data_IF_479236688708
#
_entry.id   IF_479236688708
#
_cell.length_a   1.000
_cell.length_b   1.000
_cell.length_c   1.000
_cell.angle_alpha   90.00
_cell.angle_beta   90.00
_cell.angle_gamma   90.00
#
_symmetry.space_group_name_H-M   'P 1'
#
loop_
_entity.id
_entity.type
_entity.pdbx_description
1 polymer ?
#
# COMPACT_ATOMS: atom_id res chain seq x y z
N UNK A 1 -24.18 31.54 17.17
CA UNK A 1 -23.54 30.38 16.29
C UNK A 1 -21.72 30.33 17.66
N UNK A 2 -21.96 28.68 17.66
CA UNK A 2 -21.16 28.22 18.34
C UNK A 2 -20.31 27.08 17.87
N UNK A 3 -19.22 27.99 16.79
CA UNK A 3 -18.42 26.66 15.70
C UNK A 3 -18.16 25.70 17.13
N UNK A 4 -18.27 24.64 17.25
CA UNK A 4 -17.40 24.26 18.49
C UNK A 4 -15.69 23.79 17.39
N UNK A 5 -14.87 24.16 18.45
CA UNK A 5 -13.49 23.97 18.31
C UNK A 5 -13.00 22.73 18.48
N UNK A 6 -12.85 21.59 17.48
CA UNK A 6 -12.67 20.96 17.64
C UNK A 6 -11.09 20.40 17.57
N UNK A 7 -10.36 20.85 18.54
CA UNK A 7 -8.75 21.09 18.62
C UNK A 7 -8.04 21.83 19.65
N UNK A 8 -8.95 21.73 20.78
CA UNK A 8 -8.18 22.01 21.92
C UNK A 8 -7.31 20.58 22.96
N UNK A 9 -6.98 20.66 23.63
CA UNK A 9 -5.89 19.77 24.52
C UNK A 9 -6.60 18.67 24.80
N UNK A 10 -8.05 18.12 24.97
CA UNK A 10 -8.78 17.19 25.31
C UNK A 10 -9.14 16.23 24.24
N UNK A 11 -9.15 16.06 23.00
CA UNK A 11 -9.92 15.33 22.34
C UNK A 11 -9.31 15.61 20.88
N UNK A 12 -8.18 14.62 20.27
CA UNK A 12 -7.40 14.53 19.07
C UNK A 12 -8.00 13.86 18.36
N UNK A 13 -8.28 14.68 16.63
CA UNK A 13 -8.70 14.13 15.71
C UNK A 13 -7.77 12.79 15.34
N UNK A 14 -8.80 12.08 14.88
CA UNK A 14 -8.35 10.55 13.89
C UNK A 14 -7.47 10.92 12.75
N UNK A 15 -6.66 10.04 11.89
CA UNK A 15 -6.14 9.98 10.58
C UNK A 15 -5.91 8.81 10.07
N UNK A 16 -6.92 8.28 9.26
CA UNK A 16 -7.01 6.95 8.52
C UNK A 16 -6.25 7.00 6.95
N UNK A 17 -5.10 6.71 7.12
CA UNK A 17 -4.63 6.32 5.56
C UNK A 17 -5.10 4.75 4.95
N UNK A 18 -5.74 4.51 4.24
CA UNK A 18 -5.89 3.29 3.92
C UNK A 18 -5.67 2.74 2.42
N UNK A 19 -4.79 2.21 2.32
CA UNK A 19 -3.98 2.04 0.91
C UNK A 19 -4.70 0.58 0.32
N UNK A 20 -3.92 0.33 -0.83
CA UNK A 20 -4.33 -1.33 -1.20
C UNK A 20 -3.52 -1.71 -0.64
N UNK A 21 -2.42 -1.80 0.44
CA UNK A 21 -1.24 -2.68 0.89
C UNK A 21 -1.34 -2.39 2.03
N UNK A 22 -1.56 -1.67 3.11
CA UNK A 22 -1.59 -1.55 4.50
C UNK A 22 -2.73 -0.75 4.94
N UNK A 23 -3.41 -0.54 6.08
CA UNK A 23 -4.35 0.29 6.37
C UNK A 23 -2.93 1.28 8.03
N UNK A 24 -2.99 2.17 7.65
CA UNK A 24 -2.85 3.06 8.56
C UNK A 24 -3.51 4.11 9.43
N UNK A 25 -3.44 4.33 11.02
CA UNK A 25 -4.43 5.05 11.26
C UNK A 25 -3.64 5.53 12.92
N UNK A 26 -4.14 6.89 13.26
CA UNK A 26 -3.33 6.96 14.31
C UNK A 26 -4.08 8.62 14.83
N UNK A 27 -3.33 8.99 15.84
CA UNK A 27 -3.96 10.72 16.26
C UNK A 27 -2.93 11.55 15.20
N UNK A 28 -3.90 12.42 15.47
CA UNK A 28 -3.61 13.93 14.51
C UNK A 28 -2.17 14.48 15.61
N UNK A 29 -1.22 14.79 15.39
CA UNK A 29 -0.21 15.50 15.92
C UNK A 29 0.93 14.63 16.18
N UNK A 30 0.56 12.96 16.12
CA UNK A 30 1.77 12.16 16.12
C UNK A 30 2.28 12.38 14.80
N UNK A 31 4.07 11.24 14.97
CA UNK A 31 4.95 11.31 13.93
C UNK A 31 4.65 10.40 13.08
N UNK A 32 3.88 9.05 13.79
CA UNK A 32 3.68 7.75 13.11
C UNK A 32 2.26 7.02 13.24
N UNK A 33 1.97 6.72 12.72
CA UNK A 33 0.83 5.70 12.85
C UNK A 33 0.64 4.96 13.91
N UNK A 34 -0.56 4.78 14.73
CA UNK A 34 -0.26 4.05 15.66
C UNK A 34 -1.06 2.43 15.40
N UNK A 35 -1.62 2.13 14.02
CA UNK A 35 -1.89 1.19 12.99
C UNK A 35 -0.93 1.05 12.23
N UNK A 36 -0.66 0.17 11.82
CA UNK A 36 0.04 -0.48 10.36
C UNK A 36 -0.44 -1.81 9.89
N UNK A 37 -1.00 -2.40 9.47
CA UNK A 37 -1.50 -3.94 8.93
C UNK A 37 -2.33 -3.74 7.93
N UNK A 38 -1.92 -5.09 7.24
CA UNK A 38 -2.89 -5.45 5.49
C UNK A 38 -3.40 -4.96 5.61
N UNK A 39 -4.17 -4.01 4.81
CA UNK A 39 -5.70 -4.09 4.29
C UNK A 39 -6.49 -5.36 3.53
N UNK A 40 -5.63 -6.40 2.87
CA UNK A 40 -6.54 -7.40 2.72
C UNK A 40 -7.04 -7.91 4.25
N UNK A 41 -8.35 -8.83 4.10
CA UNK A 41 -8.71 -9.35 5.35
C UNK A 41 -9.14 -10.98 4.73
N UNK A 42 -9.14 -12.15 6.06
CA UNK A 42 -9.70 -13.06 6.00
C UNK A 42 -11.15 -12.92 6.39
N UNK A 43 -11.57 -13.73 5.73
CA UNK A 43 -13.44 -14.40 5.87
C UNK A 43 -13.69 -15.54 5.66
N UNK A 44 -14.72 -15.89 6.38
CA UNK A 44 -15.62 -17.46 6.73
C UNK A 44 -16.97 -17.01 6.96
N UNK A 45 -17.46 -17.91 5.93
CA UNK A 45 -18.75 -17.89 6.06
C UNK A 45 -19.36 -18.78 7.21
N UNK A 46 -20.24 -19.16 7.60
CA UNK A 46 -20.86 -19.97 9.06
C UNK A 46 -21.97 -20.31 7.88
N UNK A 47 -21.15 -22.05 8.05
CA UNK A 47 -21.99 -22.43 7.23
C UNK A 47 -23.15 -22.94 8.35
N UNK A 48 -24.07 -23.17 7.90
CA UNK A 48 -25.55 -23.25 8.88
C UNK A 48 -25.42 -24.95 8.62
N UNK A 49 -24.93 -25.59 9.80
CA UNK A 49 -25.06 -26.96 10.71
C UNK A 49 -26.05 -26.90 10.64
N UNK A 50 -27.33 -27.95 9.99
CA UNK A 50 -28.68 -27.60 10.14
C UNK A 50 -29.31 -28.16 11.86
N UNK A 51 -28.08 -28.14 12.81
CA UNK A 51 -28.66 -27.97 13.74
C UNK A 51 -29.69 -27.17 14.37
N UNK A 52 -30.58 -27.47 14.64
CA UNK A 52 -31.84 -26.87 15.40
C UNK A 52 -31.09 -26.44 16.65
N UNK A 53 -31.28 -25.09 17.24
CA UNK A 53 -31.20 -25.43 18.53
C UNK A 53 -32.62 -24.20 18.69
N UNK A 54 -32.94 -24.62 20.01
CA UNK A 54 -34.88 -24.92 20.50
C UNK A 54 -34.59 -23.70 20.94
N UNK A 55 -35.50 -23.03 20.60
CA UNK A 55 -36.19 -21.38 20.41
C UNK A 55 -36.42 -20.93 22.11
N UNK A 56 -35.26 -20.10 22.31
CA UNK A 56 -35.93 -18.95 23.35
C UNK A 56 -36.35 -17.88 22.88
N UNK A 57 -37.21 -17.36 22.63
CA UNK A 57 -37.44 -15.86 22.49
C UNK A 57 -36.71 -14.78 22.94
N UNK A 58 -36.13 -13.75 22.28
CA UNK A 58 -35.88 -12.82 22.66
C UNK A 58 -34.49 -12.40 21.43
N UNK A 59 -34.99 -11.16 20.43
CA UNK A 59 -33.99 -10.49 19.83
C UNK A 59 -33.58 -10.56 18.30
N UNK A 60 -34.09 -10.19 17.51
CA UNK A 60 -34.14 -10.97 15.74
C UNK A 60 -33.24 -9.85 15.23
N UNK A 61 -31.65 -10.33 15.78
CA UNK A 61 -31.14 -9.43 14.94
C UNK A 61 -29.50 -10.73 14.48
N UNK A 62 -30.54 -11.38 12.91
CA UNK A 62 -29.81 -12.60 12.53
C UNK A 62 -28.90 -11.94 11.76
N UNK A 63 -27.66 -11.21 12.00
CA UNK A 63 -26.43 -10.75 11.12
C UNK A 63 -25.98 -12.43 10.43
N UNK A 64 -25.87 -12.25 9.13
CA UNK A 64 -25.53 -13.29 8.22
C UNK A 64 -24.24 -13.89 8.87
N UNK A 65 -23.57 -14.62 9.33
CA UNK A 65 -22.98 -15.59 9.71
C UNK A 65 -21.68 -15.61 9.34
N UNK A 66 -21.11 -14.72 8.85
CA UNK A 66 -19.53 -13.79 8.21
C UNK A 66 -18.73 -13.58 9.38
N UNK A 67 -17.27 -14.09 9.61
CA UNK A 67 -16.84 -13.86 10.70
C UNK A 67 -15.52 -13.31 9.87
N UNK A 68 -14.65 -12.12 9.91
CA UNK A 68 -13.69 -11.18 9.56
C UNK A 68 -12.41 -11.64 10.77
N UNK A 69 -11.44 -11.36 9.72
CA UNK A 69 -9.84 -11.80 10.40
C UNK A 69 -8.96 -10.84 9.37
N UNK A 70 -9.10 -10.07 10.58
CA UNK A 70 -8.17 -8.80 10.40
C UNK A 70 -6.91 -8.57 10.93
N UNK A 71 -5.84 -7.85 10.53
CA UNK A 71 -4.39 -8.09 11.50
C UNK A 71 -3.28 -9.06 10.71
N UNK A 72 -1.94 -8.86 10.99
CA UNK A 72 -0.85 -10.22 10.46
C UNK A 72 -1.56 -11.54 11.23
N UNK A 73 -1.43 -10.68 12.71
CA UNK A 73 -1.79 -12.08 13.95
C UNK A 73 -3.50 -12.94 13.35
N UNK A 74 -4.06 -12.02 13.23
CA UNK A 74 -5.14 -12.94 12.71
C UNK A 74 -5.22 -13.76 11.27
N UNK A 75 -4.65 -12.93 10.12
CA UNK A 75 -4.62 -13.70 9.17
C UNK A 75 -3.47 -14.66 9.02
N UNK A 76 -2.54 -14.57 9.78
CA UNK A 76 -1.48 -15.98 9.22
C UNK A 76 -1.84 -17.46 10.50
N UNK A 77 -2.37 -17.46 11.02
CA UNK A 77 -3.32 -18.25 10.99
C UNK A 77 -4.40 -19.10 10.06
N UNK A 78 -3.87 -20.09 10.14
CA UNK A 78 -4.81 -21.45 8.95
C UNK A 78 -5.61 -21.64 9.57
N UNK A 79 -7.08 -21.65 8.65
CA UNK A 79 -8.20 -21.79 9.32
C UNK A 79 -9.03 -22.42 7.83
N UNK A 80 -9.69 -23.25 8.32
CA UNK A 80 -10.62 -24.15 6.85
C UNK A 80 -11.53 -23.06 6.50
N UNK A 81 -11.32 -22.94 4.95
CA UNK A 81 -12.59 -22.14 4.71
C UNK A 81 -12.50 -20.71 4.85
N UNK A 82 -11.14 -20.50 4.87
CA UNK A 82 -10.98 -18.78 5.22
C UNK A 82 -10.72 -18.22 4.24
N UNK A 83 -11.57 -17.30 3.38
CA UNK A 83 -10.75 -16.37 1.65
C UNK A 83 -9.96 -15.37 2.22
N UNK A 84 -8.89 -14.82 1.97
CA UNK A 84 -8.63 -13.82 1.73
C UNK A 84 -8.93 -13.15 0.18
N UNK A 85 -9.50 -11.80 0.47
CA UNK A 85 -9.42 -10.81 0.08
C UNK A 85 -9.35 -9.28 0.31
N UNK A 86 -9.21 -8.28 -1.07
CA UNK A 86 -9.06 -7.03 -0.45
C UNK A 86 -10.31 -6.53 -0.66
N UNK A 87 -10.82 -5.56 0.56
CA UNK A 87 -11.95 -4.19 -0.06
C UNK A 87 -12.02 -3.44 -0.82
N UNK A 88 -10.68 -3.04 -1.17
CA UNK A 88 -10.48 -2.15 -2.50
C UNK A 88 -9.82 -2.32 -3.63
N UNK A 89 -10.53 -1.81 -4.31
CA UNK A 89 -10.40 -1.85 -6.31
C UNK A 89 -9.85 -0.74 -6.74
N UNK A 90 -8.36 -0.99 -7.45
CA UNK A 90 -7.86 0.36 -7.76
C UNK A 90 -7.81 1.65 -6.50
N UNK A 91 -7.80 1.11 -5.71
CA UNK A 91 -7.83 2.52 -4.27
C UNK A 91 -8.80 2.42 -3.86
N UNK A 92 -10.13 1.89 -4.45
CA UNK A 92 -11.63 2.74 -4.02
C UNK A 92 -11.94 1.45 -3.65
N UNK A 93 -12.95 1.86 -2.24
CA UNK A 93 -13.83 1.00 -1.76
C UNK A 93 -14.78 0.09 -2.18
N UNK A 94 -14.95 -0.78 -2.81
CA UNK A 94 -15.67 -1.84 -3.51
C UNK A 94 -16.26 -2.93 -2.95
N UNK A 95 -15.88 -3.03 -1.22
CA UNK A 95 -16.65 -4.60 -0.48
C UNK A 95 -16.51 -3.55 0.81
N UNK A 96 -17.83 -2.95 0.84
CA UNK A 96 -18.15 -1.67 2.38
C UNK A 96 -18.06 -2.48 3.28
N UNK A 97 -18.80 -3.93 3.96
CA UNK A 97 -19.14 -5.07 4.40
C UNK A 97 -17.74 -5.18 5.17
N UNK A 98 -16.76 -4.92 4.45
CA UNK A 98 -15.47 -5.46 4.64
C UNK A 98 -14.52 -4.53 5.19
N UNK A 99 -14.57 -3.49 4.31
CA UNK A 99 -14.24 -2.14 4.94
C UNK A 99 -14.58 -1.50 6.19
N UNK A 100 -15.65 -1.90 6.60
CA UNK A 100 -16.67 -1.29 7.92
C UNK A 100 -15.62 -2.13 8.73
N UNK A 101 -15.75 -3.74 8.82
CA UNK A 101 -15.24 -4.90 9.44
C UNK A 101 -13.98 -3.94 10.10
N UNK A 102 -12.72 -3.54 9.02
CA UNK A 102 -11.56 -2.51 9.58
C UNK A 102 -11.69 -1.38 9.81
N UNK A 103 -12.62 -0.88 10.11
CA UNK A 103 -13.17 0.51 10.89
C UNK A 103 -13.16 -0.28 12.24
N UNK A 104 -14.19 -1.10 12.57
CA UNK A 104 -14.16 -1.75 13.75
C UNK A 104 -13.29 -2.18 14.11
N UNK A 105 -12.39 -2.83 14.03
CA UNK A 105 -11.08 -3.16 14.17
C UNK A 105 -10.14 -2.38 14.73
N UNK A 106 -10.25 -1.19 14.26
CA UNK A 106 -8.92 -0.31 14.14
C UNK A 106 -9.59 0.12 15.37
N UNK A 107 -10.74 0.77 15.33
CA UNK A 107 -11.48 1.50 16.45
C UNK A 107 -11.40 0.18 17.94
N UNK A 108 -11.76 -0.67 18.10
CA UNK A 108 -11.59 -1.86 18.92
C UNK A 108 -10.35 -1.93 19.45
N UNK A 109 -8.98 -2.34 18.93
CA UNK A 109 -8.02 -2.75 18.73
C UNK A 109 -6.75 -1.50 18.95
N UNK A 110 -6.66 -0.60 18.61
CA UNK A 110 -5.54 0.15 17.82
C UNK A 110 -5.71 1.67 18.96
N UNK A 111 -7.19 2.12 18.66
CA UNK A 111 -8.12 3.56 19.48
C UNK A 111 -8.20 3.57 20.86
N UNK A 112 -9.23 2.24 21.08
CA UNK A 112 -10.01 1.42 21.98
C UNK A 112 -10.66 2.72 22.83
N UNK A 113 -11.34 3.14 21.47
CA UNK A 113 -12.10 4.40 21.85
C UNK A 113 -13.63 4.79 21.45
N UNK A 114 -14.33 5.49 21.81
CA UNK A 114 -14.99 5.86 20.91
C UNK A 114 -15.21 6.58 19.50
N UNK A 115 -15.80 5.82 18.47
CA UNK A 115 -15.70 6.72 17.43
C UNK A 115 -16.56 8.31 17.80
N UNK A 116 -17.56 8.11 18.19
CA UNK A 116 -18.56 9.76 18.69
C UNK A 116 -16.84 10.72 19.07
N UNK A 117 -16.46 10.40 19.86
CA UNK A 117 -15.70 11.03 20.12
C UNK A 117 -14.37 12.15 19.50
N UNK A 118 -14.29 11.82 18.70
CA UNK A 118 -13.19 11.63 17.78
C UNK A 118 -13.65 12.43 15.82
N UNK A 119 -13.50 13.89 15.87
CA UNK A 119 -13.22 13.81 14.73
C UNK A 119 -12.47 12.92 13.33
N UNK A 120 -12.86 13.24 12.07
CA UNK A 120 -11.77 12.13 11.91
C UNK A 120 -11.60 12.36 10.29
N UNK A 121 -10.21 12.55 9.64
CA UNK A 121 -9.61 12.64 8.37
C UNK A 121 -9.32 11.21 7.96
N UNK A 122 -9.67 11.50 6.58
CA UNK A 122 -9.18 10.36 5.80
C UNK A 122 -8.98 10.33 4.46
N UNK A 123 -7.35 9.65 4.07
CA UNK A 123 -7.08 9.83 2.78
C UNK A 123 -8.13 9.25 1.26
N UNK A 124 -8.46 9.59 0.56
CA UNK A 124 -8.75 8.88 -0.63
C UNK A 124 -8.05 8.87 -1.83
N UNK A 125 -8.43 8.48 -2.73
CA UNK A 125 -7.56 8.21 -4.13
C UNK A 125 -8.02 9.47 -4.73
N UNK A 126 -7.07 9.84 -5.55
CA UNK A 126 -7.78 11.49 -6.55
C UNK A 126 -8.38 11.35 -7.45
N UNK A 127 -8.72 9.81 -7.62
CA UNK A 127 -9.18 9.21 -8.85
C UNK A 127 -11.07 8.90 -8.09
N UNK A 128 -11.33 8.91 -6.71
CA UNK A 128 -12.18 8.55 -6.42
C UNK A 128 -13.64 8.84 -6.91
N UNK A 129 -15.32 8.36 -6.93
CA UNK A 129 -16.02 8.97 -7.26
C UNK A 129 -17.18 9.29 -6.28
N UNK A 130 -17.38 10.09 -7.06
CA UNK A 130 -18.64 10.96 -5.96
C UNK A 130 -19.59 10.26 -5.39
N UNK A 131 -20.09 9.14 -6.17
CA UNK A 131 -20.92 8.23 -5.17
C UNK A 131 -20.30 7.00 -3.87
N UNK A 132 -19.35 7.20 -4.18
CA UNK A 132 -17.97 6.20 -3.33
C UNK A 132 -17.83 7.08 -2.18
N UNK A 133 -17.25 8.86 -2.28
CA UNK A 133 -17.42 10.15 -1.31
C UNK A 133 -18.64 9.89 -0.46
N UNK A 134 -19.38 10.04 -0.88
CA UNK A 134 -21.09 10.07 -0.40
C UNK A 134 -21.00 9.44 0.32
N UNK A 135 -21.07 7.70 -0.01
CA UNK A 135 -21.16 6.36 0.44
C UNK A 135 -20.12 6.96 1.82
N UNK A 136 -19.34 6.95 2.23
CA UNK A 136 -18.16 6.90 2.80
C UNK A 136 -18.38 7.88 3.85
N UNK A 137 -18.52 9.13 3.47
CA UNK A 137 -19.33 10.33 4.30
C UNK A 137 -20.49 9.82 5.40
N UNK A 138 -21.60 9.13 4.64
CA UNK A 138 -22.83 8.76 5.05
C UNK A 138 -22.69 7.68 6.34
N UNK A 139 -21.74 6.71 6.13
CA UNK A 139 -20.84 5.47 6.88
C UNK A 139 -20.70 6.12 8.14
N UNK A 140 -19.41 7.76 8.12
CA UNK A 140 -19.22 8.07 9.35
C UNK A 140 -19.48 8.51 10.10
N UNK A 141 -20.68 9.57 9.53
CA UNK A 141 -21.69 10.19 10.23
C UNK A 141 -23.06 9.76 10.93
N UNK A 142 -23.29 8.36 9.93
CA UNK A 142 -25.14 7.98 10.22
C UNK A 142 -24.40 6.78 11.24
N UNK A 143 -23.12 5.75 10.89
CA UNK A 143 -23.19 4.80 11.39
C UNK A 143 -21.85 4.58 13.13
N UNK A 144 -20.96 5.83 12.31
CA UNK A 144 -20.10 5.91 13.76
C UNK A 144 -20.36 7.08 14.25
N UNK A 145 -21.13 7.78 14.16
CA UNK A 145 -21.71 8.59 14.61
C UNK A 145 -20.70 10.51 15.10
N UNK A 146 -19.47 10.05 14.04
CA UNK A 146 -18.55 11.11 14.45
C UNK A 146 -18.86 12.51 14.27
N UNK A 147 -18.27 13.47 15.22
CA UNK A 147 -18.58 14.68 15.48
C UNK A 147 -18.35 15.20 14.12
N UNK A 148 -17.32 15.36 13.19
CA UNK A 148 -16.96 15.95 12.35
C UNK A 148 -16.00 14.83 11.51
N UNK A 149 -16.14 15.28 9.84
CA UNK A 149 -15.28 14.43 9.10
C UNK A 149 -14.73 15.38 8.01
N UNK A 150 -13.33 14.75 7.46
CA UNK A 150 -12.92 15.08 6.14
C UNK A 150 -11.91 14.18 5.47
N UNK A 151 -13.06 14.41 3.94
CA UNK A 151 -11.88 13.64 3.13
C UNK A 151 -10.83 14.19 1.96
N UNK A 152 -10.18 13.62 2.38
CA UNK A 152 -8.58 14.76 1.31
C UNK A 152 -7.98 13.32 -0.08
N UNK A 153 -7.48 14.04 -0.75
CA UNK A 153 -6.91 13.48 -1.74
C UNK A 153 -5.60 12.95 -0.92
N UNK A 154 -5.48 11.35 -1.19
CA UNK A 154 -3.74 11.16 -0.54
C UNK A 154 -2.42 12.08 -1.15
N UNK A 155 -2.77 12.63 -2.25
CA UNK A 155 -1.54 13.54 -3.23
C UNK A 155 -1.09 14.44 -2.64
N UNK A 156 -2.49 15.14 -2.09
CA UNK A 156 -2.54 16.41 -1.41
C UNK A 156 -1.82 16.57 -0.06
N UNK A 157 -2.39 15.09 0.56
CA UNK A 157 -1.68 15.12 1.82
C UNK A 157 -0.30 14.42 1.68
N UNK A 158 0.23 13.82 0.50
CA UNK A 158 1.50 13.86 0.54
C UNK A 158 2.48 14.99 0.29
N UNK A 159 2.24 15.35 -0.68
CA UNK A 159 2.57 17.37 -0.79
C UNK A 159 2.88 18.09 0.32
N UNK A 160 1.64 18.04 1.19
CA UNK A 160 2.23 18.96 2.71
C UNK A 160 2.97 18.23 3.63
N UNK A 161 3.00 16.91 3.73
CA UNK A 161 3.77 16.21 4.59
C UNK A 161 5.15 17.22 4.13
N UNK A 162 5.12 17.03 2.79
CA UNK A 162 6.98 17.71 2.44
C UNK A 162 6.28 19.28 2.52
N UNK A 163 6.07 19.91 2.91
CA UNK A 163 5.79 21.41 3.04
C UNK A 163 5.60 21.99 1.89
N UNK A 164 4.82 21.17 1.26
CA UNK A 164 4.82 21.92 -0.47
C UNK A 164 2.65 21.63 -0.81
N UNK A 165 2.37 23.22 -1.27
CA UNK A 165 1.02 23.35 -1.72
C UNK A 165 1.03 23.00 -3.11
N UNK A 166 2.20 23.16 -3.74
CA UNK A 166 2.12 22.83 -5.30
C UNK A 166 3.48 22.27 -5.29
N UNK A 167 3.36 20.96 -6.20
CA UNK A 167 4.09 19.74 -6.95
C UNK A 167 3.38 18.81 -7.32
N UNK A 168 4.50 18.10 -8.06
CA UNK A 168 3.94 16.72 -8.78
C UNK A 168 4.74 15.30 -7.47
N UNK A 169 3.43 14.34 -7.13
CA UNK A 169 3.19 13.25 -6.31
C UNK A 169 3.36 12.18 -7.36
N UNK A 170 4.45 11.28 -7.11
CA UNK A 170 5.07 10.13 -7.48
C UNK A 170 4.77 9.63 -6.65
N UNK A 171 3.35 8.35 -6.96
CA UNK A 171 3.40 7.24 -5.52
C UNK A 171 3.36 6.36 -6.36
N UNK A 172 4.75 5.31 -5.67
CA UNK A 172 4.31 3.63 -6.64
C UNK A 172 4.13 2.75 -5.51
N UNK A 173 3.23 2.69 -5.12
CA UNK A 173 2.19 1.46 -4.13
C UNK A 173 2.28 0.05 -4.81
N UNK A 174 1.20 -0.51 -4.37
CA UNK A 174 1.16 -2.02 -4.66
C UNK A 174 0.19 -2.22 -6.11
N UNK A 175 -0.61 -1.11 -6.25
CA UNK A 175 -1.77 -2.06 -7.76
C UNK A 175 -1.17 -0.82 -8.76
N UNK A 176 -0.44 0.31 -8.20
CA UNK A 176 -0.12 1.44 -9.23
C UNK A 176 1.09 1.64 -8.72
N UNK A 177 1.37 2.44 -9.91
CA UNK A 177 2.70 3.98 -9.74
C UNK A 177 1.73 5.12 -10.64
N UNK A 178 1.17 5.85 -9.95
CA UNK A 178 0.93 7.10 -10.15
C UNK A 178 1.50 8.71 -10.03
N UNK A 179 1.49 9.67 -11.22
CA UNK A 179 1.38 10.70 -10.84
C UNK A 179 0.56 11.83 -10.97
N UNK A 180 0.91 12.58 -9.76
CA UNK A 180 -0.72 13.25 -9.60
C UNK A 180 -0.09 14.66 -9.51
N UNK A 181 -0.27 15.49 -10.07
CA UNK A 181 0.09 17.26 -10.34
C UNK A 181 -0.95 18.16 -8.86
N UNK A 182 -0.21 18.41 -8.04
CA UNK A 182 -0.88 19.15 -6.56
C UNK A 182 -0.87 21.02 -7.39
N UNK A 183 -1.73 21.33 -7.45
CA UNK A 183 -1.29 22.97 -7.60
C UNK A 183 -1.77 23.97 -6.52
N UNK A 184 -1.68 24.37 -5.16
CA UNK A 184 -2.02 25.27 -4.44
C UNK A 184 -3.40 24.52 -3.59
N UNK A 185 -2.70 22.96 -2.97
CA UNK A 185 -3.42 22.14 -2.59
C UNK A 185 -4.77 20.98 -3.06
N UNK A 186 -4.82 21.73 -4.36
CA UNK A 186 -5.47 21.30 -5.33
C UNK A 186 -5.24 19.78 -5.84
N UNK A 187 -5.61 18.67 -6.86
CA UNK A 187 -5.50 17.68 -7.40
C UNK A 187 -5.58 18.42 -9.11
N UNK A 188 -4.69 18.47 -10.25
CA UNK A 188 -5.37 18.76 -11.19
C UNK A 188 -5.53 17.65 -11.85
N UNK A 189 -7.01 17.45 -12.14
CA UNK A 189 -7.61 15.79 -12.56
C UNK A 189 -6.90 15.75 -13.77
N UNK A 190 -7.10 16.49 -14.98
CA UNK A 190 -6.28 16.08 -16.40
C UNK A 190 -5.19 15.63 -15.99
N UNK A 191 -4.69 15.77 -14.99
CA UNK A 191 -2.88 15.54 -15.34
C UNK A 191 -2.59 14.16 -14.22
N UNK A 192 -3.69 13.74 -14.04
CA UNK A 192 -3.23 12.41 -13.58
C UNK A 192 -3.11 11.36 -14.76
N UNK A 193 -1.75 10.52 -13.97
CA UNK A 193 -1.44 9.64 -14.59
C UNK A 193 -0.74 8.34 -13.67
N UNK A 194 -1.63 7.16 -14.49
CA UNK A 194 -1.14 5.86 -13.75
C UNK A 194 -0.90 4.77 -14.60
N UNK A 195 -0.21 4.19 -13.93
CA UNK A 195 0.56 2.52 -14.27
C UNK A 195 0.49 1.56 -13.45
N UNK A 196 0.22 0.69 -14.58
CA UNK A 196 0.03 -0.41 -13.27
C UNK A 196 1.40 -1.53 -13.26
N UNK A 197 2.38 -0.91 -13.33
CA UNK A 197 3.69 -0.96 -12.90
C UNK A 197 4.28 -0.55 -11.61
N UNK A 198 3.59 -1.80 -10.67
CA UNK A 198 4.04 -1.37 -9.38
C UNK A 198 4.26 -2.70 -8.46
N UNK A 199 3.64 -2.52 -7.20
CA UNK A 199 4.39 -3.72 -6.16
C UNK A 199 3.88 -4.90 -6.61
N UNK A 200 2.70 -5.28 -6.99
CA UNK A 200 1.94 -6.55 -7.80
C UNK A 200 2.81 -7.34 -8.93
N UNK A 201 2.62 -6.19 -9.91
CA UNK A 201 4.10 -6.26 -11.16
C UNK A 201 4.98 -6.90 -10.63
N UNK A 202 5.55 -6.14 -9.79
CA UNK A 202 6.98 -6.99 -9.06
C UNK A 202 7.19 -8.31 -8.55
N UNK A 203 5.88 -8.59 -8.04
CA UNK A 203 5.12 -9.58 -7.19
C UNK A 203 5.30 -10.70 -8.64
N UNK A 204 4.54 -10.50 -9.86
CA UNK A 204 4.62 -11.39 -10.61
C UNK A 204 5.59 -11.69 -11.14
N UNK A 205 6.38 -10.99 -11.75
CA UNK A 205 8.15 -11.16 -11.92
C UNK A 205 8.59 -11.97 -11.21
N UNK A 206 8.51 -11.61 -10.49
CA UNK A 206 9.32 -12.70 -9.27
C UNK A 206 8.78 -14.21 -8.97
N UNK A 207 7.51 -14.17 -9.17
CA UNK A 207 7.04 -15.30 -9.41
C UNK A 207 7.52 -16.22 -10.67
N UNK A 208 7.47 -15.44 -11.37
CA UNK A 208 8.06 -16.04 -12.79
C UNK A 208 9.27 -16.30 -12.98
N UNK A 209 10.43 -15.53 -12.49
CA UNK A 209 11.90 -16.12 -11.76
C UNK A 209 11.94 -17.50 -11.02
N UNK A 210 10.92 -17.22 -9.96
CA UNK A 210 11.19 -18.95 -9.34
C UNK A 210 10.31 -20.03 -9.95
N UNK A 211 9.43 -19.87 -10.96
CA UNK A 211 9.24 -20.78 -11.60
C UNK A 211 10.53 -20.83 -13.14
N UNK A 212 11.00 -20.66 -13.40
CA UNK A 212 12.06 -20.71 -14.56
C UNK A 212 13.27 -21.31 -13.69
N UNK A 213 13.52 -20.61 -12.57
CA UNK A 213 14.92 -21.48 -11.48
C UNK A 213 14.33 -22.95 -11.15
N UNK A 214 12.97 -23.86 -11.24
CA UNK A 214 12.36 -24.46 -10.86
C UNK A 214 11.94 -24.47 -9.55
N UNK A 215 12.19 -23.30 -8.61
CA UNK A 215 12.56 -23.51 -7.27
C UNK A 215 10.93 -23.52 -6.76
N UNK A 216 9.98 -24.00 -5.55
CA UNK A 216 8.88 -23.73 -5.42
C UNK A 216 8.95 -22.91 -4.13
N UNK A 217 8.19 -22.09 -4.07
CA UNK A 217 7.70 -20.91 -3.02
C UNK A 217 6.98 -21.53 -1.57
N UNK A 218 7.80 -22.28 -0.68
CA UNK A 218 7.13 -22.90 0.53
C UNK A 218 7.00 -22.21 1.49
N UNK A 219 5.58 -21.40 1.73
CA UNK A 219 5.76 -20.69 2.77
C UNK A 219 5.59 -21.54 4.33
N UNK A 220 6.00 -20.53 5.37
CA UNK A 220 6.44 -21.25 6.64
C UNK A 220 5.44 -22.01 7.33
N UNK A 221 4.28 -21.91 6.74
CA UNK A 221 2.92 -22.80 7.72
C UNK A 221 2.93 -24.39 7.66
N UNK A 222 4.06 -24.55 6.04
CA UNK A 222 4.27 -26.07 5.67
C UNK A 222 5.47 -27.00 5.79
N UNK A 223 6.63 -25.83 6.78
CA UNK A 223 7.69 -26.33 7.29
C UNK A 223 7.39 -26.65 8.60
N UNK A 224 7.76 -28.42 8.85
CA UNK A 224 8.33 -28.68 9.85
C UNK A 224 9.26 -28.27 11.04
N UNK A 225 10.64 -28.49 9.51
CA UNK A 225 11.80 -27.96 10.53
C UNK A 225 13.08 -27.85 9.43
N UNK A 226 13.90 -27.34 9.37
CA UNK A 226 15.07 -26.86 8.53
C UNK A 226 16.53 -28.05 8.80
N UNK A 227 16.65 -28.98 7.91
CA UNK A 227 17.31 -29.29 8.56
C UNK A 227 18.77 -28.63 8.58
N UNK A 228 19.76 -28.21 9.92
CA UNK A 228 20.35 -27.45 9.95
C UNK A 228 21.67 -28.27 9.17
N UNK A 229 22.51 -27.46 8.12
CA UNK A 229 23.41 -27.84 7.47
C UNK A 229 25.05 -27.47 7.91
N UNK A 230 24.84 -27.37 9.28
CA UNK A 230 26.87 -27.33 9.67
C UNK A 230 27.18 -28.89 9.69
N UNK A 231 26.22 -29.98 9.42
CA UNK A 231 27.19 -30.87 9.23
C UNK A 231 27.15 -31.37 7.51
N UNK A 232 26.64 -30.91 6.78
CA UNK A 232 27.15 -30.66 5.21
C UNK A 232 28.04 -29.96 5.10
N UNK A 233 28.84 -29.10 6.17
CA UNK A 233 30.04 -28.30 5.42
C UNK A 233 31.22 -29.04 5.49
N UNK A 234 31.09 -30.34 5.90
CA UNK A 234 32.64 -31.41 6.32
C UNK A 234 32.34 -32.11 4.49
N UNK A 235 31.01 -32.31 3.91
CA UNK A 235 31.43 -33.05 2.67
C UNK A 235 31.30 -31.69 1.47
N UNK A 236 31.06 -30.83 1.25
CA UNK A 236 31.13 -29.48 0.53
C UNK A 236 32.40 -28.95 0.16
N UNK A 237 33.97 -29.28 0.67
CA UNK A 237 35.03 -28.81 0.45
C UNK A 237 35.20 -29.35 -0.69
N UNK A 238 34.16 -30.07 -1.73
CA UNK A 238 35.30 -30.19 -2.62
C UNK A 238 33.90 -30.55 -4.27
N UNK A 239 32.98 -29.73 -3.93
CA UNK A 239 32.20 -29.36 -5.32
C UNK A 239 32.07 -27.62 -5.21
N UNK A 240 32.58 -27.10 -5.68
CA UNK A 240 32.52 -25.93 -6.71
C UNK A 240 30.65 -26.28 -7.14
N UNK A 241 29.47 -25.66 -6.97
CA UNK A 241 28.43 -25.24 -7.38
C UNK A 241 28.14 -24.56 -7.63
N UNK A 242 27.79 -23.84 -8.80
CA UNK A 242 27.38 -22.72 -9.16
C UNK A 242 25.45 -22.74 -9.23
N UNK A 243 24.96 -23.83 -8.47
CA UNK A 243 23.28 -24.37 -8.42
C UNK A 243 23.42 -24.09 -6.80
N UNK A 244 22.12 -23.65 -6.50
CA UNK A 244 21.75 -23.62 -5.26
C UNK A 244 21.74 -24.80 -4.39
N UNK A 245 22.26 -24.61 -3.77
CA UNK A 245 22.03 -26.07 -2.63
C UNK A 245 20.54 -26.45 -2.44
N UNK A 246 20.11 -27.95 -2.66
CA UNK A 246 19.02 -28.03 -2.35
C UNK A 246 18.31 -28.45 -1.30
N UNK A 247 17.02 -27.96 -0.99
CA UNK A 247 16.99 -27.39 0.46
C UNK A 247 16.55 -28.61 0.66
N UNK A 248 17.17 -28.54 2.41
CA UNK A 248 16.99 -29.89 3.20
C UNK A 248 15.87 -29.61 4.30
N UNK A 249 14.49 -29.79 4.16
CA UNK A 249 13.44 -29.52 4.61
C UNK A 249 12.55 -30.79 4.69
N UNK A 250 11.59 -30.95 6.15
CA UNK A 250 10.61 -31.56 6.54
C UNK A 250 9.70 -30.86 6.19
N UNK A 251 8.49 -31.39 5.43
CA UNK A 251 6.70 -30.86 5.49
C UNK A 251 6.40 -31.27 6.21
N UNK A 252 5.54 -30.92 7.21
CA UNK A 252 4.15 -31.03 8.22
C UNK A 252 3.71 -32.63 7.63
N UNK A 253 3.93 -33.59 8.72
CA UNK A 253 2.63 -34.68 8.47
C UNK A 253 1.37 -34.10 8.10
N UNK A 254 1.06 -33.37 8.80
CA UNK A 254 -0.43 -33.33 8.45
C UNK A 254 -0.61 -31.36 8.43
N UNK A 255 -0.69 -31.18 7.36
CA UNK A 255 -1.07 -29.62 6.67
C UNK A 255 -2.43 -29.42 7.35
N UNK A 256 -2.74 -28.08 7.97
CA UNK A 256 -4.39 -27.58 7.62
C UNK A 256 -4.68 -27.44 6.74
N UNK A 257 -5.67 -27.78 6.37
CA UNK A 257 -6.81 -28.04 5.02
C UNK A 257 -7.16 -25.94 5.15
N UNK A 258 -6.52 -25.62 4.14
CA UNK A 258 -6.39 -23.61 3.73
C UNK A 258 -7.16 -23.51 2.49
N UNK A 259 -7.74 -22.48 2.29
CA UNK A 259 -8.07 -22.22 0.97
C UNK A 259 -7.00 -21.89 0.16
N UNK A 260 -7.25 -21.50 -1.54
CA UNK A 260 -6.25 -21.64 -2.56
C UNK A 260 -5.83 -19.41 -2.13
N UNK A 261 -6.52 -18.99 -1.70
CA UNK A 261 -6.35 -17.71 -1.70
C UNK A 261 -5.34 -17.46 -0.93
N UNK A 262 -5.83 -17.96 0.83
CA UNK A 262 -4.98 -18.27 1.96
C UNK A 262 -3.60 -18.30 1.42
N UNK A 263 -3.02 -19.41 1.03
CA UNK A 263 -2.19 -19.95 0.46
C UNK A 263 -1.19 -18.88 -0.31
N UNK A 264 -1.82 -18.64 -1.28
CA UNK A 264 -1.34 -17.50 -2.01
C UNK A 264 -0.88 -16.47 -1.29
N UNK A 265 -1.92 -16.21 -0.45
CA UNK A 265 -1.47 -14.81 0.56
C UNK A 265 -0.11 -15.44 1.20
N UNK A 266 0.11 -16.49 1.93
CA UNK A 266 1.15 -16.95 2.45
C UNK A 266 2.44 -17.01 1.74
N UNK A 267 2.05 -17.53 0.08
CA UNK A 267 3.37 -17.55 -0.92
C UNK A 267 3.60 -15.94 -1.06
N UNK A 268 2.74 -14.99 -1.26
CA UNK A 268 3.02 -13.49 -1.21
C UNK A 268 3.95 -12.75 -0.60
N UNK A 269 3.65 -13.07 0.99
CA UNK A 269 4.59 -12.49 1.88
C UNK A 269 6.12 -13.17 2.00
N UNK A 270 6.22 -14.82 1.32
CA UNK A 270 7.37 -15.05 0.65
C UNK A 270 8.53 -13.89 0.02
N UNK A 271 7.29 -13.82 -1.24
CA UNK A 271 7.89 -13.05 -2.40
C UNK A 271 7.70 -11.61 -1.79
N UNK A 272 7.21 -10.97 -1.07
CA UNK A 272 7.49 -9.56 -0.57
C UNK A 272 8.53 -9.54 0.06
N UNK A 273 9.29 -11.06 0.66
CA UNK A 273 10.61 -10.70 1.91
C UNK A 273 11.47 -10.62 0.98
N UNK A 274 11.96 -11.55 -0.35
CA UNK A 274 12.67 -11.42 -1.01
C UNK A 274 13.19 -10.38 -1.75
N UNK A 275 11.88 -9.70 -2.65
CA UNK A 275 11.84 -8.60 -2.67
C UNK A 275 12.26 -7.02 -2.41
N UNK A 276 11.90 -7.13 -1.24
CA UNK A 276 12.88 -5.74 0.13
C UNK A 276 14.19 -6.50 0.01
N UNK A 277 14.62 -7.83 0.29
CA UNK A 277 16.16 -8.06 0.63
C UNK A 277 16.60 -8.17 -0.22
N UNK A 278 16.52 -8.30 -1.83
CA UNK A 278 17.35 -8.75 -2.62
C UNK A 278 17.13 -7.54 -4.21
N UNK A 279 16.12 -6.94 -4.68
CA UNK A 279 16.30 -6.50 -5.80
C UNK A 279 16.33 -4.91 -5.30
N UNK A 280 17.41 -4.54 -6.73
CA UNK A 280 18.13 -3.61 -6.75
C UNK A 280 17.52 -2.84 -7.93
N UNK A 281 17.46 -1.36 -8.41
CA UNK A 281 17.50 -0.80 -9.46
C UNK A 281 18.68 -0.52 -9.95
N UNK A 282 18.82 -0.77 -11.10
CA UNK A 282 20.51 0.20 -11.67
C UNK A 282 20.58 1.22 -11.84
N UNK A 283 22.09 2.21 -11.67
CA UNK A 283 21.95 3.19 -12.38
C UNK A 283 21.48 3.78 -13.56
N UNK A 284 21.71 3.42 -14.19
CA UNK A 284 21.50 2.94 -15.54
C UNK A 284 20.33 2.27 -16.66
N UNK A 285 19.96 2.36 -17.29
CA UNK A 285 19.10 1.42 -17.76
C UNK A 285 19.89 -0.35 -18.00
N UNK A 286 18.75 -1.06 -17.82
CA UNK A 286 19.62 -2.50 -17.95
C UNK A 286 20.53 -2.90 -19.22
N UNK A 287 21.36 -3.18 -18.76
CA UNK A 287 22.53 -3.81 -20.20
C UNK A 287 23.02 -5.25 -18.89
N UNK A 288 22.86 -6.34 -20.16
CA UNK A 288 22.59 -7.50 -18.97
C UNK A 288 24.13 -8.16 -18.90
N UNK A 289 25.02 -7.69 -20.03
CA UNK A 289 26.90 -7.19 -19.82
C UNK A 289 27.32 -6.93 -18.39
N UNK A 290 26.85 -5.48 -18.24
CA UNK A 290 27.33 -4.83 -17.07
C UNK A 290 26.42 -5.51 -16.17
N UNK A 291 25.16 -5.96 -16.12
CA UNK A 291 24.22 -6.64 -14.54
C UNK A 291 25.16 -7.85 -14.21
N UNK A 292 25.99 -9.01 -15.23
CA UNK A 292 26.29 -10.61 -15.27
C UNK A 292 27.69 -9.92 -14.41
N UNK A 293 28.12 -8.69 -14.33
CA UNK A 293 29.36 -8.51 -13.03
C UNK A 293 29.32 -7.75 -12.12
N UNK A 294 27.67 -7.79 -11.72
CA UNK A 294 27.69 -7.24 -10.29
C UNK A 294 27.59 -8.19 -9.24
N UNK A 295 28.01 -7.73 -8.24
CA UNK A 295 28.12 -8.70 -7.23
C UNK A 295 26.38 -9.44 -6.80
N UNK A 296 26.43 -10.76 -6.50
CA UNK A 296 25.06 -11.42 -6.50
C UNK A 296 25.07 -11.17 -4.87
N UNK A 297 23.38 -11.28 -4.62
CA UNK A 297 23.07 -11.30 -3.33
C UNK A 297 22.88 -12.58 -3.33
N UNK A 298 22.86 -12.78 -1.74
CA UNK A 298 22.24 -14.57 -1.27
C UNK A 298 20.98 -13.98 -0.43
N UNK A 299 20.47 -15.15 -0.89
CA UNK A 299 18.60 -14.89 -0.36
C UNK A 299 18.61 -16.26 0.28
N UNK A 300 18.49 -16.96 1.54
CA UNK A 300 17.39 -18.14 1.97
C UNK A 300 16.10 -18.00 1.97
N UNK A 301 15.30 -19.06 1.54
CA UNK A 301 14.27 -19.11 1.45
C UNK A 301 13.80 -19.65 2.58
N UNK A 302 12.23 -19.52 2.63
CA UNK A 302 11.59 -20.28 4.60
C UNK A 302 12.22 -21.72 4.76
N UNK A 303 12.16 -22.57 3.46
CA UNK A 303 12.43 -24.26 3.91
C UNK A 303 14.00 -24.01 3.26
N UNK A 304 14.70 -23.26 3.61
CA UNK A 304 16.99 -23.39 3.68
C UNK A 304 16.71 -23.45 2.00
N UNK A 305 16.13 -23.24 1.04
CA UNK A 305 16.85 -23.40 -0.12
C UNK A 305 17.59 -21.93 -0.30
N UNK A 306 18.84 -21.85 -0.63
CA UNK A 306 19.78 -20.73 -0.56
C UNK A 306 20.33 -20.81 -2.20
N UNK A 307 20.00 -19.35 -2.74
CA UNK A 307 20.92 -19.05 -3.74
C UNK A 307 21.33 -18.01 -4.01
N UNK A 308 22.19 -17.71 -5.01
CA UNK A 308 22.53 -16.42 -4.82
C UNK A 308 22.00 -15.75 -6.20
N UNK A 309 21.29 -14.23 -6.47
CA UNK A 309 20.74 -13.40 -7.29
C UNK A 309 21.50 -12.51 -7.78
N UNK A 310 21.89 -12.70 -9.15
CA UNK A 310 22.63 -11.66 -9.98
C UNK A 310 22.19 -10.72 -10.61
N UNK A 311 22.25 -10.57 -12.10
CA UNK A 311 21.66 -10.28 -13.16
C UNK A 311 19.83 -9.77 -12.49
N UNK A 312 19.14 -10.66 -12.33
CA UNK A 312 17.87 -11.03 -12.10
C UNK A 312 16.99 -9.88 -11.27
N UNK A 313 17.90 -9.55 -9.72
CA UNK A 313 18.01 -9.11 -9.04
C UNK A 313 17.53 -7.35 -9.28
N UNK A 314 18.43 -6.95 -10.69
CA UNK A 314 18.01 -5.37 -11.33
C UNK A 314 17.47 -5.62 -12.55
N UNK A 315 17.15 -6.71 -13.36
CA UNK A 315 16.09 -6.68 -14.12
C UNK A 315 14.85 -6.58 -13.60
N UNK A 316 14.29 -7.24 -12.93
CA UNK A 316 12.66 -7.17 -12.03
C UNK A 316 12.47 -5.82 -11.80
N UNK A 317 13.20 -5.15 -11.14
CA UNK A 317 12.80 -3.93 -11.08
C UNK A 317 13.00 -2.51 -12.02
N UNK A 318 13.64 -2.96 -13.15
CA UNK A 318 14.14 -2.07 -14.64
C UNK A 318 12.66 -2.01 -15.25
N UNK A 319 11.57 -3.33 -14.72
CA UNK A 319 10.31 -2.93 -15.65
C UNK A 319 9.64 -1.86 -14.93
N UNK A 320 10.15 -1.58 -14.12
CA UNK A 320 9.26 0.20 -12.98
C UNK A 320 9.53 1.13 -14.49
N UNK A 321 10.99 1.17 -14.80
CA UNK A 321 11.08 2.11 -15.79
C UNK A 321 10.90 1.81 -17.02
N UNK A 322 11.51 1.04 -17.46
CA UNK A 322 11.44 0.16 -19.07
C UNK A 322 10.62 -0.80 -19.34
N UNK A 323 9.33 -0.70 -19.35
CA UNK A 323 8.07 -1.81 -19.34
C UNK A 323 8.77 -3.06 -20.55
N UNK A 324 9.22 -2.72 -21.37
CA UNK A 324 9.93 -3.46 -22.83
C UNK A 324 10.98 -4.80 -21.92
N UNK A 325 11.19 -4.89 -21.08
CA UNK A 325 12.31 -5.31 -20.58
C UNK A 325 11.23 -6.59 -19.62
N UNK A 326 9.84 -6.29 -19.12
CA UNK A 326 8.88 -6.94 -18.93
C UNK A 326 8.74 -8.17 -19.59
N UNK A 327 8.30 -9.65 -18.46
CA UNK A 327 8.07 -10.66 -19.17
C UNK A 327 6.56 -10.95 -19.39
N UNK A 328 5.83 -11.55 -20.30
CA UNK A 328 4.22 -11.26 -20.46
C UNK A 328 3.63 -10.55 -21.06
N UNK A 329 4.10 -9.03 -21.06
CA UNK A 329 3.42 -7.91 -20.86
C UNK A 329 3.39 -7.54 -22.64
N UNK A 330 2.67 -7.20 -22.95
CA UNK A 330 2.76 -6.63 -24.78
C UNK A 330 3.13 -4.87 -24.07
N UNK A 331 4.12 -5.21 -23.87
CA UNK A 331 5.29 -3.59 -23.94
C UNK A 331 4.77 -2.46 -23.82
N UNK A 332 4.00 -2.04 -25.23
CA UNK A 332 3.14 -0.93 -26.21
C UNK A 332 2.79 -0.49 -25.59
N UNK A 333 2.36 -0.61 -24.54
CA UNK A 333 1.32 0.55 -23.60
C UNK A 333 1.25 1.04 -22.57
N UNK A 334 2.08 0.58 -21.56
CA UNK A 334 2.68 0.85 -20.48
C UNK A 334 3.79 1.53 -19.98
N UNK A 335 3.45 2.95 -19.23
CA UNK A 335 4.04 4.24 -18.94
C UNK A 335 5.42 3.47 -18.08
N UNK A 336 6.56 3.49 -18.43
CA UNK A 336 7.55 3.38 -16.93
C UNK A 336 7.62 4.58 -16.52
N UNK A 337 8.40 4.69 -14.94
CA UNK A 337 7.70 6.10 -13.86
C UNK A 337 8.57 7.03 -14.40
N UNK A 338 9.54 7.27 -15.10
CA UNK A 338 9.72 8.10 -15.82
C UNK A 338 9.53 8.90 -16.63
N UNK A 339 8.43 8.17 -17.60
CA UNK A 339 6.95 8.35 -18.75
C UNK A 339 6.16 9.38 -18.02
N UNK A 340 5.46 8.25 -16.84
CA UNK A 340 4.41 8.83 -16.15
C UNK A 340 4.60 10.21 -15.65
N UNK A 341 5.76 10.78 -14.78
CA UNK A 341 5.85 11.81 -14.76
C UNK A 341 5.78 13.40 -15.24
N UNK A 342 6.67 13.43 -16.51
CA UNK A 342 6.64 13.89 -17.77
C UNK A 342 5.75 14.20 -18.39
N UNK A 343 4.96 12.45 -18.88
CA UNK A 343 3.37 12.96 -19.19
C UNK A 343 2.39 13.42 -18.32
N UNK A 344 2.42 13.66 -17.27
CA UNK A 344 2.05 14.19 -16.19
C UNK A 344 1.65 15.38 -16.21
N UNK A 345 2.76 15.86 -16.05
CA UNK A 345 2.85 17.30 -16.14
C UNK A 345 3.41 17.88 -17.60
N UNK A 346 3.49 17.40 -18.39
CA UNK A 346 2.75 17.48 -19.71
C UNK A 346 1.48 17.87 -19.86
N UNK A 347 0.65 17.09 -19.40
CA UNK A 347 -0.80 17.11 -19.67
C UNK A 347 -0.90 18.57 -18.68
N UNK A 348 -0.41 19.25 -17.94
CA UNK A 348 -0.46 20.08 -16.59
C UNK A 348 -0.52 21.54 -17.94
N UNK A 349 -0.67 23.07 -17.61
CA UNK A 349 -0.89 24.51 -17.80
C UNK A 349 0.49 24.59 -17.58
N UNK A 350 1.50 25.21 -18.70
CA UNK A 350 3.10 25.66 -19.48
C UNK A 350 3.72 26.43 -17.80
N UNK A 351 2.80 27.75 -17.68
CA UNK A 351 3.03 28.38 -16.66
C UNK A 351 3.44 27.59 -14.93
N UNK A 352 2.70 26.31 -15.14
CA UNK A 352 2.54 25.90 -13.39
C UNK A 352 3.58 24.72 -14.09
N UNK A 353 4.58 23.89 -14.87
CA UNK A 353 5.19 23.06 -14.97
C UNK A 353 6.52 23.32 -14.28
N UNK A 354 7.21 24.19 -14.05
CA UNK A 354 8.52 24.78 -13.73
C UNK A 354 8.35 24.23 -12.35
N UNK A 355 6.88 24.60 -11.77
CA UNK A 355 6.64 24.48 -9.83
C UNK A 355 6.24 22.95 -10.03
N UNK A 356 5.81 22.08 -10.48
CA UNK A 356 5.68 20.75 -10.51
C UNK A 356 7.55 20.13 -10.93
N UNK A 357 8.24 20.58 -11.52
CA UNK A 357 9.32 19.94 -11.57
C UNK A 357 10.41 20.32 -10.48
N UNK A 358 10.23 21.62 -10.16
CA UNK A 358 10.98 21.87 -9.09
C UNK A 358 10.51 21.19 -7.76
N UNK A 359 9.20 20.36 -7.30
CA UNK A 359 8.65 19.90 -6.39
C UNK A 359 8.09 18.40 -6.44
N UNK A 360 9.12 17.53 -7.04
CA UNK A 360 8.70 16.04 -7.29
C UNK A 360 9.00 15.58 -5.80
N UNK A 361 7.80 15.13 -5.71
CA UNK A 361 7.42 14.60 -4.43
C UNK A 361 7.47 12.82 -4.69
N UNK A 362 8.38 12.15 -3.61
CA UNK A 362 8.54 10.51 -4.31
C UNK A 362 7.87 9.98 -2.69
N UNK A 363 7.05 9.14 -3.08
CA UNK A 363 6.43 8.34 -1.94
C UNK A 363 5.96 7.15 -2.13
N UNK A 364 5.66 5.96 -1.26
CA UNK A 364 5.45 5.07 -1.97
C UNK A 364 6.10 3.98 -1.33
N UNK A 365 5.71 2.37 -1.24
CA UNK A 365 7.10 1.32 -0.92
C UNK A 365 7.68 1.02 -1.70
N UNK A 366 7.60 0.89 -2.90
CA UNK A 366 8.65 0.50 -3.76
C UNK A 366 10.01 1.67 -4.26
N UNK A 367 9.30 2.94 -3.84
CA UNK A 367 10.74 3.79 -4.02
C UNK A 367 11.95 3.58 -2.88
N UNK A 368 11.13 2.46 -2.40
CA UNK A 368 12.83 2.14 -1.49
C UNK A 368 13.13 1.30 -1.78
N UNK A 369 13.53 0.33 -3.11
CA UNK A 369 14.17 -0.53 -3.51
C UNK A 369 15.59 0.29 -3.71
N UNK A 370 16.73 -0.07 -3.27
CA UNK A 370 18.14 0.52 -3.49
C UNK A 370 18.30 1.18 -4.89
N UNK A 371 18.37 2.39 -4.87
CA UNK A 371 18.90 3.19 -6.55
C UNK A 371 17.61 3.19 -6.78
N UNK A 372 17.02 3.37 -6.61
CA UNK A 372 14.98 3.86 -7.17
C UNK A 372 15.27 5.48 -7.42
N UNK A 373 15.74 6.48 -6.26
CA UNK A 373 15.72 7.38 -6.57
C UNK A 373 16.73 8.08 -7.31
N UNK A 374 17.97 7.39 -7.64
CA UNK A 374 18.82 7.83 -8.00
C UNK A 374 18.66 7.65 -9.74
N UNK A 375 18.23 6.48 -9.66
CA UNK A 375 17.50 6.07 -11.47
C UNK A 375 16.35 7.02 -11.69
N UNK A 376 15.52 7.79 -10.87
CA UNK A 376 14.52 8.35 -11.14
C UNK A 376 14.76 9.55 -11.77
N UNK A 377 15.93 10.13 -10.72
CA UNK A 377 16.82 11.57 -10.51
C UNK A 377 17.70 11.48 -12.20
N UNK A 378 18.27 10.83 -12.20
CA UNK A 378 19.23 10.49 -13.67
C UNK A 378 18.25 10.60 -14.85
N UNK A 379 16.51 9.68 -14.72
CA UNK A 379 15.77 10.15 -15.70
C UNK A 379 15.38 10.92 -16.54
N UNK A 380 14.74 11.72 -15.11
CA UNK A 380 13.89 12.76 -14.85
C UNK A 380 15.20 13.74 -15.65
N UNK A 381 16.28 14.26 -14.75
CA UNK A 381 17.06 14.95 -15.42
C UNK A 381 17.82 14.96 -16.79
N UNK A 382 17.58 13.91 -17.51
CA UNK A 382 17.47 14.16 -18.87
C UNK A 382 16.24 14.59 -19.78
N UNK A 383 15.34 14.04 -19.28
CA UNK A 383 14.07 14.43 -19.49
C UNK A 383 13.08 15.93 -19.60
N UNK A 384 13.81 16.56 -18.71
CA UNK A 384 12.84 17.46 -17.72
C UNK A 384 13.75 18.77 -18.81
N UNK A 385 13.20 19.81 -19.45
CA UNK A 385 13.28 21.03 -20.24
C UNK A 385 14.59 21.40 -19.67
N UNK A 386 15.50 21.90 -20.53
CA UNK A 386 17.02 22.61 -19.90
C UNK A 386 16.35 23.99 -19.08
N UNK A 387 15.34 24.85 -19.84
CA UNK A 387 14.45 25.67 -19.04
C UNK A 387 14.22 25.58 -17.23
N UNK A 388 13.82 24.47 -17.18
CA UNK A 388 13.23 24.22 -15.64
C UNK A 388 13.78 23.50 -14.81
N UNK A 389 13.96 23.65 -13.82
CA UNK A 389 14.64 23.05 -12.59
C UNK A 389 14.11 21.77 -11.91
N UNK A 390 14.20 20.55 -12.13
CA UNK A 390 14.06 19.33 -11.54
C UNK A 390 14.47 19.16 -10.14
N UNK A 391 14.05 19.73 -9.19
CA UNK A 391 14.19 19.01 -7.65
C UNK A 391 13.14 17.61 -7.40
N UNK A 392 13.66 16.90 -6.81
CA UNK A 392 13.40 15.28 -6.17
C UNK A 392 13.52 16.15 -4.37
N UNK A 393 12.42 15.21 -4.20
CA UNK A 393 11.89 15.16 -3.09
C UNK A 393 11.94 13.97 -2.40
N UNK A 394 12.54 13.52 -1.49
CA UNK A 394 12.17 11.83 -1.01
C UNK A 394 13.04 11.65 0.49
N UNK A 395 12.25 11.53 1.24
CA UNK A 395 12.20 11.62 2.52
C UNK A 395 13.28 10.22 2.67
N UNK A 396 14.21 10.28 3.67
CA UNK A 396 15.37 9.45 3.80
C UNK A 396 15.23 8.09 4.39
N UNK A 397 13.93 8.84 5.38
CA UNK A 397 13.45 7.44 6.16
C UNK A 397 12.65 6.90 5.62
N UNK A 398 12.45 5.04 6.12
CA UNK A 398 11.22 4.37 5.74
C UNK A 398 10.03 4.99 5.70
N UNK A 399 9.75 5.28 7.08
CA UNK A 399 8.50 5.76 7.70
C UNK A 399 7.68 7.04 6.59
N UNK A 400 8.37 8.40 6.52
CA UNK A 400 8.47 9.10 5.45
C UNK A 400 7.97 8.56 4.62
N UNK A 401 8.49 7.75 3.78
CA UNK A 401 8.41 7.37 2.97
C UNK A 401 6.76 6.69 2.43
N UNK A 402 6.75 5.79 3.19
CA UNK A 402 5.46 4.54 3.54
C UNK A 402 4.30 5.09 3.89
N UNK A 403 4.64 6.33 5.19
CA UNK A 403 3.68 7.25 5.61
C UNK A 403 3.43 8.55 5.29
N UNK A 404 3.49 8.59 3.94
CA UNK A 404 3.32 9.91 3.41
C UNK A 404 2.18 10.93 3.45
N UNK A 405 0.94 10.51 3.33
CA UNK A 405 -0.27 10.58 3.16
C UNK A 405 -0.59 10.48 4.29
N UNK A 406 -0.77 9.28 5.27
CA UNK A 406 -0.64 9.50 6.61
C UNK A 406 -0.33 10.65 7.13
N UNK A 407 0.97 11.22 7.74
CA UNK A 407 1.67 11.80 7.92
C UNK A 407 1.40 13.38 7.84
N UNK A 408 0.95 13.88 6.27
CA UNK A 408 0.08 14.92 5.79
C UNK A 408 -0.69 15.04 6.51
N UNK A 409 -1.83 13.91 6.50
CA UNK A 409 -3.22 13.71 7.08
C UNK A 409 -3.37 14.29 9.28
N UNK A 410 -2.23 13.78 9.40
CA UNK A 410 -1.27 13.85 10.71
C UNK A 410 -1.20 15.62 11.12
N UNK A 411 -0.57 16.32 10.18
CA UNK A 411 -0.13 17.51 10.70
C UNK A 411 -1.43 18.52 9.95
N UNK A 412 -1.85 17.88 8.56
CA UNK A 412 -3.34 18.93 8.29
C UNK A 412 -4.36 19.05 9.47
N UNK A 413 -5.05 17.54 10.45
CA UNK A 413 -5.90 17.61 10.87
C UNK A 413 -5.45 18.32 12.73
N UNK A 414 -3.78 18.55 13.28
CA UNK A 414 -3.57 19.34 14.32
C UNK A 414 -4.02 20.97 13.98
N UNK A 415 -3.78 21.30 12.75
CA UNK A 415 -3.92 22.74 12.92
C UNK A 415 -4.91 23.57 13.04
N UNK A 416 -4.44 24.26 13.82
CA UNK A 416 -5.92 25.43 14.01
C UNK A 416 -6.35 25.90 12.83
N UNK A 417 -6.03 26.31 12.09
CA UNK A 417 -6.51 26.62 10.48
C UNK A 417 -7.20 25.76 9.78
N UNK A 418 -7.54 24.96 10.37
CA UNK A 418 -7.99 23.64 9.34
C UNK A 418 -8.96 23.51 10.21
N UNK A 419 -9.64 23.99 11.67
CA UNK A 419 -10.88 23.62 11.77
C UNK A 419 -11.86 24.03 11.79
N UNK A 420 -12.05 24.97 11.24
CA UNK A 420 -13.38 25.42 9.97
C UNK A 420 -13.18 24.63 8.75
N UNK A 421 -12.23 24.21 8.37
CA UNK A 421 -12.52 23.13 7.08
C UNK A 421 -13.24 21.63 7.07
N UNK A 422 -13.61 21.32 8.28
CA UNK A 422 -14.10 19.99 8.75
C UNK A 422 -15.47 19.73 8.40
N UNK A 423 -16.36 19.13 7.82
CA UNK A 423 -17.86 18.84 7.55
C UNK A 423 -17.75 18.63 9.32
N UNK A 424 -19.12 19.74 10.00
CA UNK A 424 -19.29 18.88 11.49
C UNK A 424 -20.41 18.38 10.85
N UNK A 425 -20.98 17.40 12.01
CA UNK A 425 -22.09 16.49 12.35
C UNK A 425 -23.49 17.81 11.91
N UNK A 426 -23.75 18.99 12.10
CA UNK A 426 -24.78 19.60 11.94
C UNK A 426 -24.84 20.06 10.46
N UNK A 427 -23.61 20.06 9.64
CA UNK A 427 -23.45 20.55 8.48
C UNK A 427 -23.96 19.48 7.86
N UNK A 428 -23.76 18.16 8.16
CA UNK A 428 -24.31 16.78 7.42
C UNK A 428 -25.74 16.83 7.37
N UNK A 429 -26.23 16.84 9.23
CA UNK A 429 -27.51 16.80 8.99
C UNK A 429 -28.43 17.65 7.94
N UNK A 430 -27.51 19.65 8.20
CA UNK A 430 -28.79 20.31 7.05
C UNK A 430 -28.58 19.93 5.65
N UNK A 431 -26.99 19.19 5.34
CA UNK A 431 -26.62 19.51 4.00
C UNK A 431 -26.82 17.97 2.96
N UNK A 432 -26.86 17.15 4.06
CA UNK A 432 -26.79 15.16 3.48
C UNK A 432 -25.30 15.28 3.47
N UNK A 433 -25.27 13.98 2.97
CA UNK A 433 -23.61 13.58 2.26
C UNK A 433 -23.54 14.02 1.01
N UNK A 434 -24.07 15.14 0.45
CA UNK A 434 -23.26 15.70 -1.07
C UNK A 434 -22.66 16.93 -0.36
N UNK A 435 -22.71 17.42 0.94
CA UNK A 435 -21.97 18.56 1.75
C UNK A 435 -20.23 17.58 1.30
N UNK A 436 -19.86 16.49 1.01
CA UNK A 436 -18.61 16.28 0.63
C UNK A 436 -17.62 16.98 -0.11
N UNK A 437 -18.75 17.37 -1.52
CA UNK A 437 -18.07 17.48 -2.77
C UNK A 437 -18.08 19.52 -2.41
N UNK A 438 -18.79 19.63 -1.65
CA UNK A 438 -18.45 21.02 -1.40
C UNK A 438 -17.89 21.42 -0.18
N UNK A 439 -16.89 20.71 0.76
CA UNK A 439 -16.15 21.06 1.50
C UNK A 439 -15.02 20.14 1.39
N UNK A 440 -14.65 18.87 0.15
CA UNK A 440 -13.66 18.08 0.66
C UNK A 440 -12.88 18.00 -1.00
N UNK A 441 -12.46 19.64 -1.92
CA UNK A 441 -12.75 19.61 -2.90
C UNK A 441 -11.05 18.52 -3.88
#
# INVERSE_FOLDING_TARGET
MSGGVYGGDEVGALVFDIGSYSVRAGYAGEDCPKADFPTVIGVTLDRDDGSTPMETDGDKSKQSGTTYYIDTNQLRVPRESMEVMSPLKNGMIEDWDSFQAILDHTYKMHFKSEPSLHPVLMSEASWNTRAKREKLTELMFEHYNIPAFFLCKSAVLSAFANGRSTGLVLDSGATHTTAIPVHDGYVLQQGIVKSPLAGDFMSMQCRELFQELNVEIIPPYMIASKVNTFLKYIYILNCILREGAPASWKKKEKLPQVTRSWHNYMCNCVIQDFQASVLQVSDSPYDEQVAAQMPTMHYELPNGYNCDFGAERLKIPEGLFDPSNAKGLSGNTMLGVGHVVTTSVGMCDIDIRPGLYGSVVVSGGNTLIQGFTDRLNRELSQKTPPSMRLKLIANSTTVERRFSAWIGGSILASLGTFQQMWISKQEYEEGGKQCVDRKCP
#
